data_IF_776857175305
#
_entry.id   IF_776857175305
#
_cell.length_a   1.000
_cell.length_b   1.000
_cell.length_c   1.000
_cell.angle_alpha   90.00
_cell.angle_beta   90.00
_cell.angle_gamma   90.00
#
_symmetry.space_group_name_H-M   'P 1'
#
loop_
_entity.id
_entity.type
_entity.pdbx_description
1 polymer ?
#
# COMPACT_ATOMS: atom_id res chain seq x y z
N UNK A 1 -7.37 -24.16 9.01
CA UNK A 1 -7.25 -24.56 7.31
C UNK A 1 -8.83 -24.41 6.90
N UNK A 2 -9.59 -23.99 6.73
CA UNK A 2 -11.11 -23.82 6.29
C UNK A 2 -10.33 -24.48 4.13
N UNK A 3 -10.62 -25.18 4.08
CA UNK A 3 -11.13 -25.83 2.52
C UNK A 3 -11.68 -24.92 1.52
N UNK A 4 -11.28 -24.58 1.26
CA UNK A 4 -11.47 -23.51 -0.34
C UNK A 4 -11.89 -24.71 -1.48
N UNK A 5 -13.29 -25.18 -1.04
CA UNK A 5 -14.42 -25.66 -2.17
C UNK A 5 -14.80 -25.05 -3.04
N UNK A 6 -14.40 -25.07 -4.19
CA UNK A 6 -14.81 -24.10 -5.24
C UNK A 6 -16.86 -24.14 -5.33
N UNK A 7 -16.84 -23.27 -5.04
CA UNK A 7 -18.96 -22.94 -4.97
C UNK A 7 -19.15 -22.58 -6.08
N UNK A 8 -19.76 -23.90 -6.41
CA UNK A 8 -20.54 -23.74 -7.64
C UNK A 8 -21.92 -23.68 -7.21
N UNK A 9 -22.52 -22.83 -7.95
CA UNK A 9 -23.95 -22.45 -8.08
C UNK A 9 -24.55 -22.13 -8.72
N UNK A 10 -25.82 -22.98 -8.79
CA UNK A 10 -26.86 -22.57 -9.77
C UNK A 10 -27.75 -21.07 -10.13
N UNK A 11 -27.99 -20.87 -11.04
CA UNK A 11 -28.32 -19.75 -11.33
C UNK A 11 -29.19 -18.64 -10.68
N UNK A 12 -30.08 -20.12 -9.61
CA UNK A 12 -31.35 -19.19 -8.59
C UNK A 12 -30.75 -19.04 -7.34
N UNK A 13 -29.70 -19.98 -6.92
CA UNK A 13 -28.59 -20.03 -6.28
C UNK A 13 -27.71 -18.63 -6.03
N UNK A 14 -27.16 -18.49 -7.09
CA UNK A 14 -26.54 -16.87 -7.59
C UNK A 14 -26.88 -15.75 -7.46
N UNK A 15 -28.46 -16.01 -8.02
CA UNK A 15 -29.56 -14.98 -8.00
C UNK A 15 -29.85 -14.43 -6.74
N UNK A 16 -29.86 -15.66 -5.38
CA UNK A 16 -30.11 -15.46 -4.04
C UNK A 16 -29.35 -15.36 -3.20
N UNK A 17 -28.25 -15.51 -3.67
CA UNK A 17 -27.04 -14.51 -3.22
C UNK A 17 -26.58 -13.29 -3.55
N UNK A 18 -26.47 -13.01 -4.67
CA UNK A 18 -26.40 -11.25 -4.97
C UNK A 18 -27.19 -10.59 -4.18
N UNK A 19 -28.52 -10.89 -4.07
CA UNK A 19 -29.69 -10.51 -3.48
C UNK A 19 -29.55 -10.36 -1.59
N UNK A 20 -28.69 -11.40 -1.13
CA UNK A 20 -28.76 -11.56 0.26
C UNK A 20 -27.73 -10.68 0.33
N UNK A 21 -26.64 -10.11 -0.29
CA UNK A 21 -25.41 -9.26 -0.35
C UNK A 21 -25.70 -7.96 -0.52
N UNK A 22 -26.92 -7.71 -1.21
CA UNK A 22 -27.02 -6.62 -1.79
C UNK A 22 -27.41 -5.66 -0.39
N UNK A 23 -27.87 -6.41 0.77
CA UNK A 23 -28.99 -5.87 1.55
C UNK A 23 -27.71 -4.95 2.63
N UNK A 24 -26.44 -5.05 2.25
CA UNK A 24 -25.29 -5.08 3.14
C UNK A 24 -24.27 -3.97 1.94
N UNK A 25 -24.28 -4.32 1.01
CA UNK A 25 -23.03 -3.17 -0.33
C UNK A 25 -24.05 -2.78 -1.29
N UNK A 26 -24.50 -1.41 -1.39
CA UNK A 26 -25.00 -0.71 -2.04
C UNK A 26 -24.78 -0.88 -4.07
N UNK A 27 -23.50 -1.69 -4.32
CA UNK A 27 -23.60 -1.82 -5.47
C UNK A 27 -22.97 -3.54 -5.29
N UNK A 28 -23.77 -4.38 -6.02
CA UNK A 28 -23.59 -5.84 -6.24
C UNK A 28 -23.55 -6.02 -7.90
N UNK A 29 -22.57 -7.15 -8.38
CA UNK A 29 -22.49 -7.36 -9.47
C UNK A 29 -22.05 -8.99 -9.84
N UNK A 30 -22.54 -10.04 -10.56
CA UNK A 30 -22.12 -10.82 -11.18
C UNK A 30 -21.51 -10.86 -12.12
N UNK A 31 -20.27 -10.95 -12.49
CA UNK A 31 -19.74 -10.55 -13.62
C UNK A 31 -19.26 -11.79 -14.26
N UNK A 32 -19.26 -11.91 -15.65
CA UNK A 32 -18.70 -12.83 -16.59
C UNK A 32 -17.38 -12.84 -16.90
N UNK A 33 -16.56 -13.75 -17.50
CA UNK A 33 -15.36 -13.66 -17.87
C UNK A 33 -15.50 -12.50 -19.37
N UNK A 34 -16.35 -12.35 -20.03
CA UNK A 34 -16.48 -11.51 -21.37
C UNK A 34 -17.14 -10.47 -20.63
N UNK A 35 -17.80 -10.11 -19.98
CA UNK A 35 -18.32 -9.01 -19.46
C UNK A 35 -17.14 -7.87 -18.83
N UNK A 36 -15.91 -8.75 -17.69
CA UNK A 36 -14.90 -8.39 -17.41
C UNK A 36 -13.86 -8.11 -18.41
N UNK A 37 -14.29 -8.65 -19.74
CA UNK A 37 -13.18 -8.36 -20.63
C UNK A 37 -13.45 -7.29 -21.43
N UNK A 38 -14.70 -7.42 -21.78
CA UNK A 38 -15.42 -6.32 -22.60
C UNK A 38 -15.55 -4.80 -22.04
N UNK A 39 -16.32 -4.75 -20.76
CA UNK A 39 -16.37 -4.03 -20.30
C UNK A 39 -15.44 -2.99 -20.07
N UNK A 40 -15.22 -1.54 -21.16
CA UNK A 40 -13.94 -0.67 -20.23
C UNK A 40 -13.68 -0.17 -19.04
N UNK A 41 -14.95 -0.07 -18.53
CA UNK A 41 -15.23 0.85 -17.48
C UNK A 41 -15.33 0.62 -16.12
N UNK A 42 -14.43 1.11 -14.84
CA UNK A 42 -15.33 1.02 -13.38
C UNK A 42 -16.78 1.08 -13.23
N UNK A 43 -17.36 0.08 -12.65
CA UNK A 43 -18.58 0.25 -12.60
C UNK A 43 -19.76 1.05 -11.81
N UNK A 44 -18.58 2.26 -10.66
CA UNK A 44 -18.57 3.34 -9.81
C UNK A 44 -18.51 4.66 -10.64
N UNK A 45 -17.76 5.24 -11.73
CA UNK A 45 -16.80 6.03 -12.00
C UNK A 45 -16.97 6.72 -13.57
N UNK A 46 -17.93 5.45 -14.01
CA UNK A 46 -17.64 5.43 -15.70
C UNK A 46 -16.20 5.05 -16.03
N UNK A 47 -15.63 5.59 -17.00
CA UNK A 47 -14.92 5.73 -18.55
C UNK A 47 -13.54 5.84 -17.26
N UNK A 48 -13.11 5.70 -16.14
CA UNK A 48 -11.89 6.47 -15.77
C UNK A 48 -11.40 5.54 -14.60
N UNK A 49 -11.98 4.24 -14.31
CA UNK A 49 -10.92 3.72 -13.04
C UNK A 49 -10.40 2.54 -13.96
N UNK A 50 -9.03 1.97 -14.60
CA UNK A 50 -8.91 0.54 -14.72
C UNK A 50 -8.95 -0.18 -13.38
N UNK A 51 -8.48 0.02 -12.65
CA UNK A 51 -7.86 -0.75 -11.38
C UNK A 51 -9.05 -1.60 -10.87
N UNK A 52 -10.75 -1.89 -11.21
CA UNK A 52 -11.29 -3.18 -11.19
C UNK A 52 -11.27 -3.95 -11.85
N UNK A 53 -10.95 -3.40 -13.24
CA UNK A 53 -10.59 -5.03 -14.06
C UNK A 53 -9.76 -5.94 -13.77
N UNK A 54 -8.42 -5.08 -13.62
CA UNK A 54 -7.06 -5.61 -13.25
C UNK A 54 -7.67 -6.80 -12.01
N UNK A 55 -7.63 -6.01 -11.08
CA UNK A 55 -8.44 -7.18 -9.95
C UNK A 55 -9.53 -8.30 -10.13
N UNK A 56 -10.44 -7.88 -11.11
CA UNK A 56 -11.86 -8.73 -11.45
C UNK A 56 -10.71 -10.21 -12.21
N UNK A 57 -9.39 -9.84 -13.29
CA UNK A 57 -8.55 -10.41 -13.63
C UNK A 57 -8.55 -11.81 -13.28
N UNK A 58 -8.08 -11.26 -11.90
CA UNK A 58 -7.06 -11.33 -10.98
C UNK A 58 -7.67 -12.48 -10.17
N UNK A 59 -9.24 -12.23 -9.57
CA UNK A 59 -10.34 -12.58 -9.11
C UNK A 59 -10.70 -14.23 -9.89
N UNK A 60 -10.84 -13.86 -11.03
CA UNK A 60 -11.18 -15.17 -11.85
C UNK A 60 -10.56 -15.67 -12.49
N UNK A 61 -9.37 -15.51 -12.11
CA UNK A 61 -8.22 -16.68 -12.39
C UNK A 61 -7.54 -17.18 -11.03
N UNK A 62 -8.38 -16.88 -9.66
CA UNK A 62 -7.64 -17.54 -8.43
C UNK A 62 -8.94 -17.98 -7.65
N UNK A 63 -8.68 -18.57 -6.82
CA UNK A 63 -9.97 -18.88 -5.81
C UNK A 63 -10.06 -18.36 -4.58
N UNK A 64 -9.45 -17.07 -4.26
CA UNK A 64 -9.47 -16.68 -3.48
C UNK A 64 -10.29 -15.14 -3.70
N UNK A 65 -10.81 -14.67 -2.34
CA UNK A 65 -11.27 -13.28 -2.44
C UNK A 65 -10.29 -12.32 -2.50
N UNK A 66 -10.60 -11.30 -3.69
CA UNK A 66 -9.92 -9.85 -4.01
C UNK A 66 -10.11 -8.98 -2.97
N UNK A 67 -9.60 -7.81 -2.54
CA UNK A 67 -10.32 -6.75 -1.73
C UNK A 67 -9.31 -5.85 -2.41
N UNK A 68 -9.88 -4.25 -2.87
CA UNK A 68 -9.41 -3.24 -3.39
C UNK A 68 -10.12 -2.05 -2.65
N UNK A 69 -9.23 -0.86 -2.40
CA UNK A 69 -10.05 0.39 -2.44
C UNK A 69 -9.96 1.28 -2.99
N UNK A 70 -10.89 2.40 -3.60
CA UNK A 70 -10.98 2.96 -4.42
C UNK A 70 -11.42 4.45 -4.31
N UNK A 71 -10.89 5.14 -4.73
CA UNK A 71 -11.54 6.74 -5.11
C UNK A 71 -12.10 7.64 -5.80
N UNK A 72 -13.39 7.62 -5.71
CA UNK A 72 -13.84 8.28 -6.52
C UNK A 72 -15.11 9.66 -5.81
N UNK A 73 -14.64 10.96 -6.26
CA UNK A 73 -14.93 11.99 -6.42
C UNK A 73 -15.18 12.51 -5.10
N UNK A 74 -13.70 12.05 -4.40
CA UNK A 74 -13.35 12.26 -2.82
C UNK A 74 -14.22 11.17 -1.80
N UNK A 75 -15.27 10.22 -2.31
CA UNK A 75 -15.18 8.97 -1.38
C UNK A 75 -14.66 7.99 -1.16
N UNK A 76 -14.04 7.43 -0.70
CA UNK A 76 -13.31 6.00 -0.49
C UNK A 76 -14.43 5.09 -0.49
N UNK A 77 -13.97 3.99 -1.56
CA UNK A 77 -14.98 2.53 -1.42
C UNK A 77 -14.03 1.94 -1.01
N UNK A 78 -14.34 0.45 -0.79
CA UNK A 78 -14.03 -0.95 -0.68
C UNK A 78 -14.76 -1.64 -1.56
N UNK A 79 -13.96 -2.22 -2.23
CA UNK A 79 -14.40 -3.65 -3.35
C UNK A 79 -14.16 -4.75 -2.95
N UNK A 80 -14.87 -5.87 -3.02
CA UNK A 80 -14.47 -7.07 -2.68
C UNK A 80 -14.55 -7.97 -3.66
N UNK A 81 -14.05 -8.49 -4.25
CA UNK A 81 -14.20 -9.73 -5.51
C UNK A 81 -14.11 -10.96 -5.68
N UNK A 82 -14.91 -11.57 -5.20
CA UNK A 82 -15.02 -13.34 -5.01
C UNK A 82 -15.35 -14.28 -6.05
N UNK A 83 -14.05 -14.99 -6.55
CA UNK A 83 -14.61 -15.91 -7.26
C UNK A 83 -15.64 -16.89 -7.12
N UNK A 84 -16.49 -17.16 -8.15
CA UNK A 84 -17.53 -18.55 -8.00
C UNK A 84 -17.39 -19.06 -9.30
N UNK A 85 -18.54 -20.00 -9.45
CA UNK A 85 -18.56 -20.77 -10.36
C UNK A 85 -20.34 -20.98 -10.52
N UNK A 86 -20.89 -20.58 -11.62
CA UNK A 86 -22.42 -20.39 -11.79
C UNK A 86 -22.72 -21.97 -13.21
N UNK A 87 -23.75 -22.59 -12.59
CA UNK A 87 -23.75 -23.63 -13.84
C UNK A 87 -22.18 -24.11 -14.23
N UNK A 88 -21.33 -24.56 -13.34
CA UNK A 88 -19.72 -24.92 -13.99
C UNK A 88 -18.82 -23.81 -14.39
N UNK A 89 -19.52 -22.55 -14.70
CA UNK A 89 -18.76 -21.19 -15.73
C UNK A 89 -18.02 -20.39 -14.23
N UNK A 90 -17.09 -19.72 -14.59
CA UNK A 90 -16.49 -18.82 -13.83
C UNK A 90 -17.11 -17.87 -13.52
N UNK A 91 -17.41 -16.98 -12.92
CA UNK A 91 -18.02 -15.70 -12.81
C UNK A 91 -17.23 -14.91 -11.31
N UNK A 92 -17.48 -13.45 -11.02
CA UNK A 92 -16.64 -12.78 -10.35
C UNK A 92 -17.89 -12.08 -9.40
N UNK A 93 -18.33 -12.04 -8.42
CA UNK A 93 -19.34 -11.25 -7.72
C UNK A 93 -18.61 -10.22 -7.25
N UNK A 94 -18.97 -9.07 -7.74
CA UNK A 94 -17.82 -7.76 -7.17
C UNK A 94 -19.10 -7.09 -6.28
N UNK A 95 -18.68 -6.57 -4.76
CA UNK A 95 -19.37 -5.96 -3.95
C UNK A 95 -18.67 -4.61 -3.94
N UNK A 96 -19.36 -3.41 -3.84
CA UNK A 96 -18.58 -2.11 -3.26
C UNK A 96 -19.74 -1.34 -2.29
N UNK A 97 -19.07 -1.22 -1.77
CA UNK A 97 -19.99 -0.10 -0.35
C UNK A 97 -18.57 0.99 0.07
N UNK A 98 -19.40 2.37 0.04
CA UNK A 98 -18.40 3.36 0.83
C UNK A 98 -17.55 2.77 1.92
N UNK A 99 -16.47 3.69 2.37
CA UNK A 99 -15.70 3.22 3.93
C UNK A 99 -16.36 4.67 4.40
N UNK A 100 -16.87 4.53 5.56
CA UNK A 100 -17.29 5.72 6.64
C UNK A 100 -15.88 5.86 7.29
N UNK A 101 -16.42 7.09 8.20
CA UNK A 101 -15.21 7.80 8.34
C UNK A 101 -14.51 6.90 9.29
N UNK A 102 -15.29 6.40 10.11
CA UNK A 102 -14.80 5.27 11.42
C UNK A 102 -14.33 4.45 11.24
N UNK A 103 -14.81 3.66 9.94
CA UNK A 103 -14.17 2.90 9.17
C UNK A 103 -12.59 2.92 8.94
N UNK A 104 -12.42 4.00 8.10
CA UNK A 104 -11.14 4.60 7.74
C UNK A 104 -10.17 4.96 8.72
N UNK A 105 -10.95 5.64 9.45
CA UNK A 105 -9.73 5.91 11.36
C UNK A 105 -9.66 4.39 11.55
N UNK A 106 -10.38 3.71 12.01
CA UNK A 106 -9.96 2.56 12.31
C UNK A 106 -9.01 1.96 11.55
N UNK A 107 -8.89 1.42 10.62
CA UNK A 107 -8.01 1.44 9.65
C UNK A 107 -6.48 1.61 9.60
N UNK A 108 -7.11 3.30 8.99
CA UNK A 108 -5.52 3.83 9.65
C UNK A 108 -4.79 3.84 10.96
N UNK A 109 -5.71 3.82 12.06
CA UNK A 109 -4.76 3.46 12.98
C UNK A 109 -4.05 2.20 13.52
N UNK A 110 -4.42 1.02 12.84
CA UNK A 110 -3.99 0.31 12.40
C UNK A 110 -2.67 0.00 11.38
N UNK A 111 -2.87 1.00 10.86
CA UNK A 111 -1.48 0.76 9.91
C UNK A 111 -0.67 1.86 10.16
N UNK A 112 -1.35 2.95 11.09
CA UNK A 112 0.03 3.89 11.52
C UNK A 112 1.15 3.13 12.84
N UNK A 113 2.34 3.59 12.37
CA UNK A 113 3.25 3.71 13.49
C UNK A 113 3.09 4.78 14.20
N UNK A 114 2.75 4.51 15.71
CA UNK A 114 2.38 5.54 17.13
C UNK A 114 3.77 6.52 17.66
N UNK A 115 4.81 6.45 16.58
CA UNK A 115 5.84 7.13 17.44
C UNK A 115 6.05 8.16 16.14
N UNK A 116 6.01 6.79 14.88
CA UNK A 116 6.58 8.15 13.93
C UNK A 116 5.22 8.52 12.95
N UNK A 117 4.17 8.27 13.36
CA UNK A 117 2.66 8.56 12.36
C UNK A 117 3.17 8.26 11.19
N UNK A 118 4.05 7.87 10.62
CA UNK A 118 4.01 7.11 9.18
C UNK A 118 3.57 5.90 9.40
N UNK A 119 3.09 4.82 7.62
CA UNK A 119 2.44 3.48 7.98
C UNK A 119 4.02 3.05 8.59
N UNK A 120 2.98 1.38 9.49
CA UNK A 120 3.65 0.48 9.54
C UNK A 120 4.48 -0.21 8.88
N UNK A 121 5.18 -1.24 10.10
CA UNK A 121 5.67 -2.50 8.90
C UNK A 121 4.24 -3.65 8.74
N UNK A 122 3.06 -3.04 9.51
CA UNK A 122 2.01 -4.07 9.12
C UNK A 122 1.40 -3.79 7.44
N UNK A 123 0.95 -2.03 7.50
CA UNK A 123 1.10 -1.83 6.38
C UNK A 123 2.00 -1.99 5.17
N UNK A 124 3.42 -2.38 5.08
CA UNK A 124 4.22 -2.81 4.30
C UNK A 124 3.75 -4.15 3.96
N UNK A 125 3.59 -5.34 5.02
CA UNK A 125 3.46 -6.43 4.41
C UNK A 125 2.06 -6.75 3.93
N UNK A 126 1.13 -6.03 4.78
CA UNK A 126 -0.39 -6.34 3.91
C UNK A 126 -0.60 -5.81 2.58
N UNK A 127 -0.14 -4.61 2.63
CA UNK A 127 -0.61 -3.82 1.47
C UNK A 127 0.17 -3.01 0.27
N UNK A 128 1.14 -3.40 0.64
CA UNK A 128 2.45 -2.66 -0.23
C UNK A 128 3.06 -3.73 -0.73
N UNK A 129 3.91 -5.43 -0.21
CA UNK A 129 4.55 -6.27 -0.27
C UNK A 129 4.45 -6.79 -1.69
N UNK A 130 3.17 -6.79 -1.73
CA UNK A 130 2.81 -7.83 -3.29
C UNK A 130 2.47 -6.85 -4.30
N UNK A 131 2.05 -5.69 -4.25
CA UNK A 131 1.86 -4.78 -5.10
C UNK A 131 2.86 -5.07 -6.26
N UNK A 132 2.40 -4.57 -7.68
CA UNK A 132 2.75 -4.48 -8.97
C UNK A 132 3.12 -3.03 -9.63
N UNK A 133 3.87 -2.38 -9.39
CA UNK A 133 3.60 -1.39 -9.83
C UNK A 133 4.69 -0.81 -10.71
N UNK A 134 4.71 0.46 -11.62
CA UNK A 134 5.62 1.30 -11.50
C UNK A 134 5.88 2.66 -10.84
N UNK A 135 6.83 2.39 -10.17
CA UNK A 135 7.72 3.26 -9.01
C UNK A 135 8.99 3.39 -8.83
N UNK A 136 9.62 4.37 -7.73
CA UNK A 136 10.80 4.39 -6.93
C UNK A 136 10.43 3.79 -5.60
N UNK A 137 11.05 3.08 -5.45
CA UNK A 137 11.43 2.38 -4.26
C UNK A 137 12.78 2.64 -3.33
N UNK A 138 12.82 3.06 -2.47
CA UNK A 138 13.98 3.27 -1.41
C UNK A 138 13.66 2.56 -0.14
N UNK A 139 15.02 2.70 0.40
CA UNK A 139 15.40 2.13 1.92
C UNK A 139 16.22 3.13 2.49
N UNK A 140 15.54 3.41 3.68
CA UNK A 140 16.80 4.76 4.17
C UNK A 140 17.46 3.84 5.81
N UNK A 141 18.23 4.12 6.09
CA UNK A 141 18.78 2.86 7.10
C UNK A 141 19.62 4.37 7.88
N UNK A 142 19.18 4.89 9.04
CA UNK A 142 20.04 5.67 9.95
C UNK A 142 21.24 5.29 10.32
N UNK A 143 22.20 5.79 9.91
CA UNK A 143 23.87 5.25 10.49
C UNK A 143 23.51 5.59 11.85
N UNK A 144 24.26 4.78 12.14
CA UNK A 144 25.10 4.46 14.00
C UNK A 144 23.85 4.67 15.10
N UNK A 145 22.18 4.54 14.33
CA UNK A 145 21.15 5.37 15.21
C UNK A 145 21.27 4.62 16.46
N UNK A 146 21.78 2.76 16.83
CA UNK A 146 22.31 2.15 18.04
C UNK A 146 23.12 2.77 19.33
N UNK A 147 23.97 3.40 18.48
CA UNK A 147 25.37 4.62 19.33
C UNK A 147 24.81 5.65 19.90
N UNK A 148 23.20 6.00 19.02
CA UNK A 148 23.46 7.39 19.29
C UNK A 148 22.12 7.04 20.52
N UNK A 149 21.45 5.69 20.46
CA UNK A 149 20.47 6.03 21.82
C UNK A 149 21.27 5.53 22.87
N UNK A 150 22.24 4.37 22.85
CA UNK A 150 23.17 4.16 23.57
C UNK A 150 23.77 5.38 24.78
N UNK A 151 24.26 6.21 23.62
CA UNK A 151 24.59 7.96 24.18
C UNK A 151 23.55 9.07 24.43
N UNK A 152 22.97 8.72 24.05
CA UNK A 152 21.61 9.52 24.52
C UNK A 152 20.35 9.84 24.99
N UNK A 153 19.94 8.14 25.18
CA UNK A 153 19.32 7.18 25.53
C UNK A 153 17.82 7.38 24.67
N UNK A 154 17.29 6.34 24.93
CA UNK A 154 16.14 5.56 24.33
C UNK A 154 15.21 7.11 23.94
N UNK A 155 14.80 7.50 24.50
CA UNK A 155 13.81 8.84 24.74
C UNK A 155 14.04 9.56 23.55
N UNK A 156 15.32 10.19 23.64
CA UNK A 156 16.06 10.83 22.34
C UNK A 156 15.88 10.46 21.25
N UNK A 157 16.24 9.20 20.81
CA UNK A 157 16.01 8.28 19.86
C UNK A 157 14.57 8.15 19.43
N UNK A 158 13.59 8.34 20.30
CA UNK A 158 12.25 8.61 19.73
C UNK A 158 12.28 9.68 19.35
N UNK A 159 12.42 11.31 19.66
CA UNK A 159 12.39 11.78 19.24
C UNK A 159 12.98 12.28 17.59
N UNK A 160 14.24 11.42 17.66
CA UNK A 160 14.94 11.55 16.49
C UNK A 160 14.19 11.30 15.19
N UNK A 161 13.68 9.75 15.89
CA UNK A 161 12.61 8.89 15.05
C UNK A 161 11.72 9.64 14.11
N UNK A 162 10.47 10.60 15.07
CA UNK A 162 9.91 11.24 15.16
C UNK A 162 10.13 12.21 13.82
N UNK A 163 11.17 13.11 14.49
CA UNK A 163 11.69 14.49 13.65
C UNK A 163 12.35 13.79 12.19
N UNK A 164 12.68 12.38 11.95
CA UNK A 164 13.60 12.27 11.03
C UNK A 164 12.13 11.61 9.92
N UNK A 165 11.25 11.22 10.36
CA UNK A 165 9.87 10.44 9.66
C UNK A 165 9.45 11.82 9.33
N UNK A 166 9.26 13.21 9.85
CA UNK A 166 8.98 14.46 9.79
C UNK A 166 9.66 14.95 8.53
N UNK A 167 10.89 14.73 8.81
CA UNK A 167 11.40 15.39 7.42
C UNK A 167 11.39 14.26 6.02
N UNK A 168 11.39 13.29 6.25
CA UNK A 168 11.47 12.37 5.11
C UNK A 168 10.11 12.58 4.53
N UNK A 169 8.56 12.59 4.86
CA UNK A 169 7.31 12.74 4.94
C UNK A 169 6.92 14.54 4.03
N UNK A 170 8.31 15.26 4.37
CA UNK A 170 8.63 16.82 3.85
C UNK A 170 8.82 16.93 2.53
N UNK A 171 9.98 15.64 2.00
CA UNK A 171 10.41 16.06 1.28
C UNK A 171 9.80 15.19 -0.07
N UNK A 172 9.06 14.18 0.55
CA UNK A 172 8.04 13.55 -0.47
C UNK A 172 6.44 13.88 -1.12
N UNK A 173 5.59 13.66 -2.06
CA UNK A 173 4.13 13.83 -2.28
C UNK A 173 3.53 13.29 -1.25
N UNK A 174 2.26 13.94 -1.05
CA UNK A 174 0.84 13.38 -0.66
C UNK A 174 0.50 11.53 -0.82
N UNK A 175 0.89 11.60 -2.33
CA UNK A 175 0.95 10.32 -3.33
C UNK A 175 1.90 9.37 -2.98
N UNK A 176 2.82 9.52 -2.36
CA UNK A 176 3.90 8.70 -1.81
C UNK A 176 4.24 7.80 -0.66
N UNK A 177 3.91 7.02 -0.34
CA UNK A 177 4.33 5.98 0.70
C UNK A 177 5.42 6.23 1.74
N UNK A 178 5.68 6.38 2.70
CA UNK A 178 6.33 6.41 3.82
C UNK A 178 6.11 5.43 5.05
N UNK A 179 6.79 4.40 5.04
CA UNK A 179 6.48 3.31 5.60
C UNK A 179 7.74 3.24 6.90
N UNK A 180 7.68 3.17 8.23
CA UNK A 180 8.49 2.74 9.07
C UNK A 180 9.01 1.06 9.28
N UNK A 181 9.74 0.69 8.22
CA UNK A 181 10.23 -1.17 8.01
C UNK A 181 11.01 -1.85 9.17
N UNK A 182 11.58 -0.91 10.11
CA UNK A 182 12.18 -1.38 11.06
C UNK A 182 12.17 -0.34 12.31
N UNK A 183 13.43 -0.94 13.19
CA UNK A 183 13.59 0.31 14.37
C UNK A 183 14.25 1.31 14.03
N UNK A 184 15.29 1.52 12.66
CA UNK A 184 15.91 2.62 12.27
C UNK A 184 15.96 2.75 10.84
N UNK A 185 14.44 1.83 9.90
CA UNK A 185 14.82 1.44 8.61
C UNK A 185 13.20 2.19 8.00
N UNK A 186 13.53 3.32 7.22
CA UNK A 186 12.32 3.71 6.65
C UNK A 186 12.34 2.99 4.87
N UNK A 187 10.80 2.75 4.47
CA UNK A 187 11.23 2.26 3.13
C UNK A 187 10.05 3.54 2.57
N UNK A 188 10.34 4.50 1.35
CA UNK A 188 9.17 5.29 0.31
C UNK A 188 9.09 4.48 -0.85
N UNK A 189 8.09 4.59 -1.04
CA UNK A 189 7.44 4.14 -2.64
C UNK A 189 6.63 5.41 -3.03
N UNK A 190 7.28 5.18 -3.96
CA UNK A 190 7.12 6.49 -5.20
C UNK A 190 6.16 6.31 -6.13
N UNK A 191 5.13 6.29 -6.47
CA UNK A 191 3.81 5.70 -7.70
C UNK A 191 4.30 6.64 -8.88
N UNK A 192 4.66 5.74 -10.37
CA UNK A 192 5.09 6.96 -11.67
C UNK A 192 5.99 7.91 -11.24
N UNK A 193 6.82 7.77 -10.94
CA UNK A 193 7.86 8.85 -10.83
C UNK A 193 8.99 8.82 -11.74
N UNK A 194 9.41 9.80 -12.76
CA UNK A 194 10.29 9.92 -13.98
C UNK A 194 11.51 9.70 -13.00
N UNK A 195 12.53 8.98 -13.53
CA UNK A 195 14.03 8.80 -13.39
C UNK A 195 14.93 9.53 -12.36
N UNK A 196 15.10 11.19 -13.22
CA UNK A 196 15.68 12.32 -12.78
C UNK A 196 14.80 12.82 -11.89
N UNK A 197 13.84 13.11 -11.84
CA UNK A 197 12.51 13.32 -10.52
C UNK A 197 12.97 12.42 -8.99
N UNK A 198 13.28 10.59 -9.13
CA UNK A 198 13.54 10.14 -8.32
C UNK A 198 14.95 10.44 -7.79
N UNK A 199 15.88 9.99 -8.44
CA UNK A 199 17.65 10.80 -8.10
C UNK A 199 17.38 12.00 -7.32
N UNK A 200 16.99 13.33 -7.80
CA UNK A 200 16.95 14.04 -7.04
C UNK A 200 16.27 13.83 -5.58
N UNK A 201 14.86 13.50 -5.61
CA UNK A 201 14.37 13.05 -4.70
C UNK A 201 15.13 12.71 -3.81
N UNK A 202 15.53 11.53 -3.81
CA UNK A 202 16.48 10.80 -2.82
C UNK A 202 17.55 11.50 -2.35
N UNK A 203 18.07 12.39 -3.21
CA UNK A 203 19.25 13.15 -2.48
C UNK A 203 18.75 14.55 -1.26
N UNK A 204 17.44 14.89 -1.59
CA UNK A 204 16.91 15.89 -1.14
C UNK A 204 16.36 15.00 0.19
N UNK A 205 15.45 13.96 0.06
CA UNK A 205 15.01 13.15 1.58
C UNK A 205 16.82 12.93 2.47
N UNK A 206 17.86 12.52 1.62
CA UNK A 206 19.38 12.30 2.25
C UNK A 206 19.62 13.71 3.22
N UNK A 207 19.39 14.76 2.04
CA UNK A 207 19.77 16.22 2.93
C UNK A 207 18.57 16.81 3.98
N UNK A 208 17.59 16.02 3.98
CA UNK A 208 16.62 17.02 5.19
C UNK A 208 16.64 15.71 5.99
N UNK A 209 17.02 14.62 6.00
CA UNK A 209 17.08 13.78 7.82
C UNK A 209 18.98 14.39 7.95
N UNK A 210 19.87 15.01 7.54
CA UNK A 210 21.13 15.21 7.91
C UNK A 210 20.64 16.70 8.44
N UNK A 211 19.39 17.41 7.41
CA UNK A 211 19.22 18.64 8.25
C UNK A 211 18.15 18.27 9.80
N UNK A 212 17.69 17.85 10.12
CA UNK A 212 16.71 17.10 11.23
C UNK A 212 17.42 17.88 12.49
N UNK A 213 16.61 18.65 12.46
CA UNK A 213 16.88 19.01 14.59
C UNK A 213 16.12 18.05 15.23
N UNK A 214 16.83 17.69 16.39
CA UNK A 214 16.51 16.77 17.43
C UNK A 214 16.23 17.55 18.52
N UNK A 215 14.71 17.75 18.69
CA UNK A 215 14.53 18.45 20.10
C UNK A 215 15.35 18.24 21.56
N UNK A 216 15.84 19.01 21.92
CA UNK A 216 16.68 19.22 23.13
C UNK A 216 18.34 18.13 22.85
N UNK A 217 18.36 18.20 21.79
CA UNK A 217 19.61 17.51 21.18
C UNK A 217 20.58 18.36 19.65
N UNK A 218 20.00 19.59 19.93
CA UNK A 218 20.18 20.19 18.72
C UNK A 218 21.56 20.21 17.93
N UNK A 219 22.44 19.59 18.89
CA UNK A 219 24.55 19.57 18.34
C UNK A 219 24.50 18.55 18.42
N UNK A 220 23.33 17.35 17.83
CA UNK A 220 23.66 16.38 17.24
C UNK A 220 23.06 15.96 16.13
N UNK A 221 23.51 15.52 14.72
CA UNK A 221 23.13 15.47 13.63
C UNK A 221 23.07 13.69 13.02
N UNK A 222 22.42 13.39 12.99
CA UNK A 222 21.81 12.21 12.32
C UNK A 222 22.22 12.21 10.47
N UNK A 223 23.02 10.79 10.28
CA UNK A 223 23.00 10.52 9.01
C UNK A 223 22.23 9.36 8.26
N UNK A 224 21.89 9.65 7.33
CA UNK A 224 21.61 8.07 6.95
C UNK A 224 21.87 7.66 5.22
N UNK A 225 22.05 6.34 5.29
CA UNK A 225 22.01 5.47 4.15
C UNK A 225 21.04 5.39 3.12
N UNK A 226 20.97 5.90 2.04
CA UNK A 226 19.66 5.73 1.16
C UNK A 226 19.81 4.76 -0.21
N UNK A 227 19.65 3.88 -0.32
CA UNK A 227 19.41 2.73 -1.38
C UNK A 227 18.37 3.03 -2.07
N UNK A 228 18.06 3.15 -3.30
CA UNK A 228 16.74 3.17 -4.07
C UNK A 228 17.16 2.92 -5.63
N UNK A 229 15.74 2.10 -6.12
CA UNK A 229 15.40 1.22 -7.38
C UNK A 229 14.41 1.62 -8.27
N UNK A 230 14.32 1.97 -9.11
CA UNK A 230 13.27 1.91 -9.80
C UNK A 230 12.77 0.34 -10.32
N UNK A 231 11.08 -0.06 -10.19
CA UNK A 231 10.37 -0.98 -11.09
C UNK A 231 9.87 -0.70 -11.69
N UNK A 232 9.58 -1.59 -12.79
CA UNK A 232 8.85 -1.63 -13.65
C UNK A 232 7.85 -2.65 -13.77
N UNK A 233 6.35 -2.76 -13.17
CA UNK A 233 5.85 -4.14 -13.17
C UNK A 233 6.31 -4.78 -12.14
N UNK A 234 7.48 -4.77 -11.56
CA UNK A 234 7.84 -5.57 -10.54
C UNK A 234 7.03 -5.33 -9.04
N UNK A 235 7.14 -6.29 -8.11
CA UNK A 235 6.81 -6.23 -7.13
C UNK A 235 7.53 -5.31 -6.46
N UNK A 236 6.60 -4.65 -5.04
CA UNK A 236 7.67 -3.39 -4.24
C UNK A 236 8.58 -4.30 -3.47
N UNK A 237 7.87 -5.40 -3.09
CA UNK A 237 9.03 -6.58 -2.38
C UNK A 237 10.54 -6.68 -3.13
N UNK A 238 9.96 -6.67 -4.47
CA UNK A 238 11.43 -7.28 -5.83
C UNK A 238 12.69 -5.72 -5.56
N UNK A 239 11.54 -4.50 -5.33
CA UNK A 239 12.52 -3.48 -5.26
C UNK A 239 13.09 -3.19 -4.04
N UNK A 240 12.38 -3.30 -2.84
CA UNK A 240 13.17 -2.89 -1.37
C UNK A 240 13.99 -3.78 -1.58
N UNK A 241 13.73 -5.24 -1.70
CA UNK A 241 15.48 -6.48 -1.79
C UNK A 241 16.33 -6.00 -2.24
N UNK A 242 16.74 -5.31 -3.34
CA UNK A 242 17.39 -4.43 -4.32
C UNK A 242 18.12 -3.07 -3.81
N UNK A 243 17.03 -2.52 -3.09
CA UNK A 243 17.22 -0.78 -2.71
C UNK A 243 18.21 -1.26 -0.92
N UNK A 244 17.67 -2.60 -0.63
CA UNK A 244 18.73 -2.76 0.42
C UNK A 244 20.35 -3.40 0.09
N UNK A 245 20.45 -4.27 -1.24
CA UNK A 245 21.62 -4.88 -1.69
C UNK A 245 22.52 -3.25 -1.96
N UNK A 246 21.85 -2.42 -2.19
CA UNK A 246 22.83 -0.89 -2.60
C UNK A 246 23.34 -0.63 -0.76
N UNK A 247 22.59 -0.02 0.02
CA UNK A 247 23.30 0.01 1.61
C UNK A 247 24.25 -0.81 1.54
N UNK A 248 24.07 -1.85 1.48
CA UNK A 248 25.33 -3.06 2.01
C UNK A 248 26.47 -2.74 0.91
N UNK A 249 26.97 -1.62 0.05
CA UNK A 249 28.04 -1.74 -0.72
C UNK A 249 28.04 -0.14 -0.62
N UNK A 250 27.28 0.54 0.10
CA UNK A 250 28.13 2.20 0.26
C UNK A 250 28.52 2.14 1.60
#
# INVERSE_FOLDING_TARGET
MLNNHEVNLTDEEAAAEVARVAKTYPVVRLLSADQIKSEPNCLLAGDRCPCLRQSSLEALAGSDDVSEQLLNDGVEYRARLRPLKVEGEPRVLLMVRPIDEQEAAEEDLVYTDVLTSVRNRRYYEEKLRGARMNAGVAMIDLDDFRAFNDTCGRHAGDLALGAVATAIRSGIRSTDELVRYGCDKFVVVMPNIPSDDFARRLHQVSEAVHSTIIPGHEYVSLTACVGGVRIHGETVDEGVGRAVQLLSRA
#
